data_IF_872282144268
#
_entry.id   IF_872282144268
#
_cell.length_a   1.000
_cell.length_b   1.000
_cell.length_c   1.000
_cell.angle_alpha   90.00
_cell.angle_beta   90.00
_cell.angle_gamma   90.00
#
_symmetry.space_group_name_H-M   'P 1'
#
loop_
_entity.id
_entity.type
_entity.pdbx_description
1 polymer ?
#
# COMPACT_ATOMS: atom_id res chain seq x y z
N UNK A 1 17.33 -7.67 17.97
CA UNK A 1 17.28 -6.83 16.25
C UNK A 1 17.96 -7.22 15.54
N UNK A 2 18.86 -8.22 14.99
CA UNK A 2 18.73 -8.57 13.85
C UNK A 2 17.91 -8.78 13.09
N UNK A 3 17.03 -9.88 13.35
CA UNK A 3 16.16 -10.46 12.74
C UNK A 3 14.99 -9.47 12.44
N UNK A 4 14.52 -8.37 13.63
CA UNK A 4 13.63 -7.48 13.82
C UNK A 4 14.32 -6.55 12.35
N UNK A 5 15.20 -6.19 12.31
CA UNK A 5 15.58 -5.08 10.91
C UNK A 5 15.50 -6.10 9.57
N UNK A 6 15.58 -7.15 9.64
CA UNK A 6 14.72 -8.00 8.55
C UNK A 6 13.71 -8.04 7.92
N UNK A 7 12.94 -8.09 9.00
CA UNK A 7 11.57 -8.32 9.10
C UNK A 7 11.23 -6.74 8.78
N UNK A 8 11.43 -5.53 8.98
CA UNK A 8 10.99 -4.42 8.60
C UNK A 8 11.01 -4.15 7.08
N UNK A 9 12.41 -4.13 6.63
CA UNK A 9 12.99 -4.64 5.19
C UNK A 9 12.05 -5.72 4.52
N UNK A 10 12.11 -6.31 5.07
CA UNK A 10 11.22 -7.45 4.12
C UNK A 10 10.03 -7.04 3.95
N UNK A 11 9.24 -5.77 4.51
CA UNK A 11 8.13 -5.54 5.20
C UNK A 11 7.66 -4.20 3.91
N UNK A 12 9.06 -3.49 3.97
CA UNK A 12 8.96 -2.48 3.23
C UNK A 12 9.11 -2.88 1.75
N UNK A 13 9.75 -3.82 1.13
CA UNK A 13 9.91 -4.10 -0.02
C UNK A 13 8.70 -4.56 -0.21
N UNK A 14 7.63 -5.44 0.32
CA UNK A 14 6.84 -6.41 0.26
C UNK A 14 5.94 -5.46 -0.29
N UNK A 15 5.56 -4.74 0.49
CA UNK A 15 4.25 -3.97 0.06
C UNK A 15 4.66 -2.55 -0.47
N UNK A 16 5.63 -2.05 -1.29
CA UNK A 16 6.24 -1.63 -1.93
C UNK A 16 5.54 -2.17 -3.41
N UNK A 17 6.02 -3.40 -3.21
CA UNK A 17 6.11 -3.72 -4.93
C UNK A 17 3.98 -4.30 -4.96
N UNK A 18 3.50 -4.59 -3.65
CA UNK A 18 2.30 -4.67 -3.87
C UNK A 18 1.52 -3.31 -4.13
N UNK A 19 1.84 -2.28 -3.78
CA UNK A 19 1.32 -1.05 -4.00
C UNK A 19 1.34 -0.37 -5.35
N UNK A 20 2.69 -0.64 -5.83
CA UNK A 20 3.34 -0.23 -7.16
C UNK A 20 2.24 -1.24 -8.30
N UNK A 21 1.96 -2.69 -7.53
CA UNK A 21 1.20 -3.50 -8.72
C UNK A 21 -0.09 -3.00 -8.66
N UNK A 22 -0.58 -2.82 -7.36
CA UNK A 22 -2.41 -2.44 -7.72
C UNK A 22 -2.89 -2.11 -6.28
N UNK A 23 -2.06 -1.99 -5.28
CA UNK A 23 -2.41 -1.46 -4.11
C UNK A 23 -2.78 0.02 -4.32
N UNK A 24 -1.77 1.14 -5.13
CA UNK A 24 -2.07 2.53 -5.33
C UNK A 24 -3.50 2.51 -6.10
N UNK A 25 -4.06 1.44 -6.96
CA UNK A 25 -4.94 1.86 -7.75
C UNK A 25 -6.43 1.48 -7.02
N UNK A 26 -6.36 0.51 -6.35
CA UNK A 26 -7.37 -0.27 -5.30
C UNK A 26 -7.30 1.36 -4.09
N UNK A 27 -6.63 1.80 -4.36
CA UNK A 27 -7.07 2.97 -2.80
C UNK A 27 -7.34 3.83 -3.45
N UNK A 28 -6.93 4.62 -4.53
CA UNK A 28 -6.74 6.18 -5.22
C UNK A 28 -7.06 5.98 -6.89
N UNK A 29 -7.47 4.74 -6.97
CA UNK A 29 -8.29 4.49 -8.57
C UNK A 29 -9.68 5.14 -9.06
N UNK A 30 -10.06 5.63 -10.26
CA UNK A 30 -11.55 5.48 -10.10
C UNK A 30 -12.81 4.81 -9.05
N UNK A 31 -13.45 5.89 -8.52
CA UNK A 31 -14.47 4.99 -7.34
C UNK A 31 -15.23 4.27 -7.91
N UNK A 32 -15.43 2.40 -7.19
CA UNK A 32 -16.34 1.68 -7.71
C UNK A 32 -17.39 1.34 -6.64
N UNK A 33 -18.76 2.24 -6.65
CA UNK A 33 -19.32 2.52 -5.85
C UNK A 33 -19.08 2.87 -4.33
N UNK A 34 -18.41 3.46 -3.96
CA UNK A 34 -18.22 3.98 -2.81
C UNK A 34 -16.96 3.01 -2.17
N UNK A 35 -16.79 1.86 -2.99
CA UNK A 35 -16.11 0.89 -1.80
C UNK A 35 -14.44 -0.18 -2.00
N UNK A 36 -14.17 0.86 -3.49
CA UNK A 36 -12.93 0.24 -3.87
C UNK A 36 -12.41 1.68 -5.20
N UNK A 37 -10.99 1.66 -5.27
CA UNK A 37 -10.95 1.92 -6.62
C UNK A 37 -10.91 1.25 -7.19
N UNK A 38 -10.69 1.51 -9.18
CA UNK A 38 -10.87 0.89 -10.00
C UNK A 38 -9.34 -0.01 -10.32
N UNK A 39 -9.14 -0.62 -11.29
CA UNK A 39 -7.73 -1.25 -11.62
C UNK A 39 -7.41 -0.32 -12.84
N UNK A 40 -7.66 0.66 -13.24
CA UNK A 40 -7.14 1.35 -13.98
C UNK A 40 -5.64 2.08 -14.46
N UNK A 41 -5.20 2.12 -12.92
CA UNK A 41 -3.67 2.67 -12.22
C UNK A 41 -2.85 1.28 -12.18
N UNK A 42 -3.19 0.38 -12.25
CA UNK A 42 -2.71 -1.02 -12.09
C UNK A 42 -1.15 -1.12 -12.75
N UNK A 43 -0.16 -1.26 -11.92
CA UNK A 43 1.33 -1.10 -12.61
C UNK A 43 1.78 0.13 -12.76
N UNK A 44 0.65 1.03 -12.13
CA UNK A 44 0.78 2.63 -12.73
C UNK A 44 0.78 3.13 -13.77
N UNK A 45 0.00 2.61 -14.22
CA UNK A 45 0.21 2.68 -15.97
C UNK A 45 -1.17 4.49 -15.70
N UNK A 46 -0.28 5.17 -16.31
CA UNK A 46 -1.02 6.83 -16.09
C UNK A 46 -0.70 7.64 -15.19
N UNK A 47 0.14 6.76 -14.44
CA UNK A 47 0.47 7.86 -13.14
C UNK A 47 1.99 8.10 -13.27
N UNK A 48 2.17 9.65 -13.25
CA UNK A 48 3.65 9.82 -14.33
C UNK A 48 3.94 11.16 -13.57
N UNK A 49 4.59 12.13 -14.26
CA UNK A 49 5.27 13.17 -13.47
C UNK A 49 3.78 14.79 -13.85
N UNK A 50 3.00 14.46 -14.52
CA UNK A 50 1.83 15.06 -14.66
C UNK A 50 1.32 15.44 -13.11
N UNK A 51 0.43 15.94 -12.63
CA UNK A 51 -0.72 16.24 -11.39
C UNK A 51 -1.86 15.65 -11.70
N UNK A 52 -1.73 14.80 -10.78
CA UNK A 52 -3.06 13.80 -10.21
C UNK A 52 -4.12 14.39 -9.70
N UNK A 53 -5.10 13.85 -10.08
CA UNK A 53 -6.37 14.18 -9.58
C UNK A 53 -6.86 14.53 -8.26
N UNK A 54 -5.81 14.46 -7.61
CA UNK A 54 -5.23 14.50 -6.26
C UNK A 54 -4.52 15.39 -5.42
N UNK A 55 -3.95 16.15 -6.33
CA UNK A 55 -3.44 17.22 -6.69
C UNK A 55 -2.68 18.15 -7.91
N UNK A 56 -3.21 19.75 -7.60
CA UNK A 56 -3.41 20.69 -8.80
C UNK A 56 -1.98 20.92 -9.13
N UNK A 57 -0.65 20.71 -8.48
CA UNK A 57 0.50 21.09 -8.35
C UNK A 57 1.57 19.91 -8.24
N UNK A 58 1.38 19.01 -7.75
CA UNK A 58 1.87 17.70 -7.29
C UNK A 58 1.90 16.63 -8.43
N UNK A 59 3.33 16.44 -8.80
CA UNK A 59 3.34 14.94 -9.81
C UNK A 59 2.28 14.03 -8.94
N UNK A 60 1.45 13.44 -10.10
CA UNK A 60 0.50 12.53 -9.15
C UNK A 60 1.58 11.12 -8.82
N UNK A 61 2.62 10.71 -9.58
CA UNK A 61 3.78 9.40 -8.98
C UNK A 61 4.19 10.19 -7.54
N UNK A 62 4.50 11.35 -6.99
CA UNK A 62 4.60 11.91 -5.72
C UNK A 62 3.84 11.75 -4.85
N UNK A 63 2.06 12.24 -5.26
CA UNK A 63 1.47 11.69 -4.22
C UNK A 63 1.32 10.24 -4.11
N UNK A 64 1.57 9.32 -5.16
CA UNK A 64 1.50 7.87 -5.24
C UNK A 64 2.88 7.14 -4.41
N UNK A 65 3.88 8.13 -3.78
CA UNK A 65 5.38 7.86 -3.47
C UNK A 65 5.02 8.02 -1.66
N UNK A 66 4.05 9.07 -1.78
CA UNK A 66 3.93 9.70 -0.51
C UNK A 66 2.85 8.77 0.50
N UNK A 67 1.66 8.31 -0.19
CA UNK A 67 1.07 7.77 0.01
C UNK A 67 1.92 6.16 0.10
N UNK A 68 2.25 5.48 -0.44
CA UNK A 68 3.51 4.02 -0.32
C UNK A 68 3.74 4.31 1.17
N UNK A 69 4.32 5.41 1.89
CA UNK A 69 4.82 5.36 2.78
C UNK A 69 4.13 4.82 4.22
N UNK A 70 2.80 5.51 4.01
CA UNK A 70 1.68 4.92 5.02
C UNK A 70 1.23 3.96 5.00
N UNK A 71 1.10 3.06 3.85
CA UNK A 71 1.20 1.46 3.26
C UNK A 71 2.16 0.98 3.60
N UNK A 72 3.57 1.07 3.74
CA UNK A 72 4.95 0.41 4.66
C UNK A 72 4.59 0.63 5.45
N UNK A 73 3.94 1.98 6.23
CA UNK A 73 4.39 1.45 7.74
C UNK A 73 2.92 0.78 8.85
N UNK A 74 1.58 0.89 8.14
CA UNK A 74 0.69 0.13 9.13
C UNK A 74 0.99 -1.07 9.63
N UNK A 75 1.07 -2.03 8.47
CA UNK A 75 1.07 -3.81 8.71
C UNK A 75 2.82 -3.56 9.75
N UNK A 76 3.55 -2.78 9.06
CA UNK A 76 4.99 -2.70 10.07
C UNK A 76 4.68 -2.53 11.41
N UNK A 77 3.73 -1.85 11.88
CA UNK A 77 2.98 -1.39 13.07
C UNK A 77 2.85 -2.56 13.76
N UNK A 78 1.59 -3.15 13.04
CA UNK A 78 0.48 -4.40 13.33
C UNK A 78 1.74 -5.77 13.71
N UNK A 79 2.87 -5.73 12.99
CA UNK A 79 3.76 -6.90 13.11
C UNK A 79 4.94 -6.75 14.03
N UNK A 80 5.36 -5.38 13.96
CA UNK A 80 6.05 -5.21 15.37
C UNK A 80 5.82 -5.31 16.70
N UNK A 81 4.34 -5.29 16.71
CA UNK A 81 3.31 -5.87 18.00
C UNK A 81 3.53 -7.28 18.41
N UNK A 82 3.95 -7.84 17.21
CA UNK A 82 3.55 -9.66 17.31
C UNK A 82 4.94 -10.65 17.07
N UNK A 83 5.87 -9.89 17.18
CA UNK A 83 7.18 -10.14 16.84
C UNK A 83 7.56 -11.50 17.32
N UNK A 84 6.99 -11.79 18.63
CA UNK A 84 7.15 -13.14 19.38
C UNK A 84 6.39 -14.43 18.30
N UNK A 85 7.26 -15.37 17.98
CA UNK A 85 6.93 -16.82 17.30
C UNK A 85 6.02 -16.42 16.37
N UNK A 86 6.02 -15.96 15.25
CA UNK A 86 5.40 -16.15 13.73
C UNK A 86 5.84 -17.35 12.93
N UNK A 87 5.67 -18.10 12.11
CA UNK A 87 6.25 -18.47 10.84
C UNK A 87 6.30 -17.70 10.08
N UNK A 88 7.51 -16.85 8.90
CA UNK A 88 7.79 -15.83 8.57
C UNK A 88 6.55 -16.08 6.70
N UNK A 89 6.33 -17.63 6.65
CA UNK A 89 5.50 -17.41 5.58
C UNK A 89 4.10 -17.07 5.72
N UNK A 90 3.69 -17.35 6.99
CA UNK A 90 2.38 -16.81 7.33
C UNK A 90 2.14 -15.45 7.78
N UNK A 91 3.23 -14.99 8.00
CA UNK A 91 3.46 -13.64 8.27
C UNK A 91 3.14 -12.83 6.82
N UNK A 92 4.38 -13.42 5.68
CA UNK A 92 4.27 -12.28 4.43
C UNK A 92 2.67 -12.74 3.41
N UNK A 93 2.02 -13.73 4.09
CA UNK A 93 0.28 -13.85 3.24
C UNK A 93 -0.38 -13.06 4.13
N UNK A 94 0.06 -13.00 5.70
CA UNK A 94 -0.94 -11.84 6.20
C UNK A 94 -0.68 -10.66 6.07
N UNK A 95 0.28 -10.32 5.58
CA UNK A 95 0.64 -8.73 5.24
C UNK A 95 -0.10 -8.29 4.10
N UNK A 96 0.25 -9.50 3.24
CA UNK A 96 0.37 -9.08 1.66
C UNK A 96 -1.56 -8.92 1.92
N UNK A 97 -2.45 -10.06 2.28
CA UNK A 97 -4.13 -9.85 2.68
C UNK A 97 -4.28 -8.44 3.13
N UNK A 98 -4.04 -8.12 4.04
CA UNK A 98 -4.13 -7.21 5.25
C UNK A 98 -4.20 -5.78 3.96
N UNK A 99 -2.77 -5.95 3.42
CA UNK A 99 -2.71 -4.60 2.77
C UNK A 99 -3.54 -4.44 1.75
N UNK A 100 -4.18 -5.19 1.08
CA UNK A 100 -4.54 -5.34 -0.46
C UNK A 100 -6.61 -6.12 -0.07
N UNK A 101 -6.87 -6.16 1.28
CA UNK A 101 -8.36 -6.60 1.50
C UNK A 101 -9.03 -5.31 2.63
N UNK A 102 -7.85 -4.46 3.25
CA UNK A 102 -8.34 -4.16 4.27
C UNK A 102 -7.59 -2.87 4.24
N UNK A 103 -6.39 -2.66 4.31
CA UNK A 103 -5.72 -1.06 3.94
C UNK A 103 -6.48 -0.49 2.76
N UNK A 104 -6.16 -1.25 1.18
CA UNK A 104 -6.48 -0.44 0.31
C UNK A 104 -8.29 0.25 0.45
N UNK A 105 -8.73 -1.00 0.53
CA UNK A 105 -10.30 -0.53 0.99
C UNK A 105 -10.68 0.69 1.60
N UNK A 106 -9.83 0.59 3.60
CA UNK A 106 -10.08 1.72 4.25
C UNK A 106 -9.22 3.16 3.51
N UNK A 107 -8.41 2.77 3.18
CA UNK A 107 -7.76 4.14 2.23
C UNK A 107 -8.46 4.85 1.43
N UNK A 108 -9.31 4.17 0.47
CA UNK A 108 -10.69 4.30 -0.30
C UNK A 108 -11.49 5.18 0.36
N UNK A 109 -12.02 4.79 1.15
CA UNK A 109 -13.09 4.96 1.76
C UNK A 109 -12.85 6.98 2.70
N UNK A 110 -11.44 7.08 3.11
CA UNK A 110 -11.19 8.08 3.70
C UNK A 110 -10.47 8.96 3.08
N UNK A 111 -10.02 8.75 1.66
CA UNK A 111 -9.03 9.52 0.66
C UNK A 111 -9.13 9.02 0.04
N UNK A 112 -10.04 8.17 -1.10
CA UNK A 112 -10.32 8.12 -2.23
C UNK A 112 -11.47 9.00 -3.19
#
# INVERSE_FOLDING_TARGET
MLATIMHSFFILCLISVQWVLWGYSLAFGPDINGIIGGLDWVALRGVGQEPGPYGATVPHEAYMVFQMMFAVITPALITGAFAERKRFKAFVVFTLLWATLVYDPVAHWVWG
#
